data_IF_534087516981
#
_entry.id   IF_534087516981
#
_cell.length_a   1.000
_cell.length_b   1.000
_cell.length_c   1.000
_cell.angle_alpha   90.00
_cell.angle_beta   90.00
_cell.angle_gamma   90.00
#
_symmetry.space_group_name_H-M   'P 1'
#
loop_
_entity.id
_entity.type
_entity.pdbx_description
1 polymer ?
#
# COMPACT_ATOMS: atom_id res chain seq x y z
N UNK A 1 -11.13 -1.82 -15.13
CA UNK A 1 -10.40 -1.00 -15.14
C UNK A 1 -9.89 -0.32 -13.90
N UNK A 2 -8.58 -0.12 -13.56
CA UNK A 2 -8.27 -0.35 -11.82
C UNK A 2 -8.65 1.26 -11.33
N UNK A 3 -9.83 1.26 -11.01
CA UNK A 3 -10.16 2.14 -10.17
C UNK A 3 -9.45 2.75 -8.91
N UNK A 4 -8.83 1.78 -8.26
CA UNK A 4 -8.37 1.63 -6.91
C UNK A 4 -6.92 2.48 -6.99
N UNK A 5 -5.76 2.43 -7.72
CA UNK A 5 -4.80 3.17 -8.13
C UNK A 5 -4.97 4.54 -8.90
N UNK A 6 -5.52 4.41 -9.58
CA UNK A 6 -6.49 5.96 -10.21
C UNK A 6 -7.02 6.87 -9.21
N UNK A 7 -7.95 6.32 -8.27
CA UNK A 7 -8.52 6.63 -7.75
C UNK A 7 -7.19 7.60 -6.39
N UNK A 8 -6.57 6.66 -6.23
CA UNK A 8 -5.70 7.21 -4.90
C UNK A 8 -4.59 8.27 -5.52
N UNK A 9 -4.32 8.10 -6.92
CA UNK A 9 -3.39 8.78 -7.80
C UNK A 9 -4.21 10.63 -7.38
N UNK A 10 -5.04 9.95 -7.80
CA UNK A 10 -6.15 11.69 -8.20
C UNK A 10 -6.10 12.22 -6.86
N UNK A 11 -6.00 11.41 -5.47
CA UNK A 11 -6.53 11.78 -4.24
C UNK A 11 -5.17 12.27 -3.51
N UNK A 12 -3.99 12.25 -4.12
CA UNK A 12 -3.02 12.91 -4.18
C UNK A 12 -2.35 13.90 -4.60
N UNK A 13 -2.63 13.72 -5.56
CA UNK A 13 -2.64 15.31 -6.55
C UNK A 13 -3.80 16.33 -6.09
N UNK A 14 -4.75 15.73 -5.90
CA UNK A 14 -5.92 16.98 -4.96
C UNK A 14 -5.45 17.78 -4.03
N UNK A 15 -5.01 16.38 -3.05
CA UNK A 15 -4.58 16.75 -2.01
C UNK A 15 -3.09 17.74 -1.78
N UNK A 16 -2.10 17.13 -2.64
CA UNK A 16 -1.17 18.23 -2.49
C UNK A 16 -1.52 20.05 -3.24
N UNK A 17 -2.71 20.18 -4.11
CA UNK A 17 -3.11 21.16 -4.49
C UNK A 17 -3.98 22.13 -3.67
N UNK A 18 -4.23 21.12 -2.55
CA UNK A 18 -5.82 21.73 -2.05
C UNK A 18 -4.80 22.19 -0.41
N UNK A 19 -3.42 21.60 -0.24
CA UNK A 19 -2.84 22.16 0.94
C UNK A 19 -1.80 22.49 0.54
N UNK A 20 -1.29 23.20 -0.69
CA UNK A 20 0.07 24.06 -1.15
C UNK A 20 1.34 23.17 -1.22
N UNK A 21 1.65 21.79 -1.00
CA UNK A 21 2.19 21.34 -1.06
C UNK A 21 3.02 20.92 -2.10
N UNK A 22 3.88 21.19 -2.60
CA UNK A 22 5.09 20.98 -3.63
C UNK A 22 5.00 19.16 -3.82
N UNK A 23 4.42 18.74 -4.26
CA UNK A 23 4.25 17.52 -4.91
C UNK A 23 3.64 16.62 -5.73
N UNK A 24 3.79 15.70 -6.50
CA UNK A 24 3.09 15.17 -7.79
C UNK A 24 2.84 13.43 -7.08
N UNK A 25 2.07 12.97 -7.38
CA UNK A 25 1.83 10.94 -7.62
C UNK A 25 1.63 10.99 -9.11
N UNK A 26 2.38 10.03 -9.25
CA UNK A 26 2.35 9.58 -10.90
C UNK A 26 1.90 8.14 -10.57
N UNK A 27 1.49 7.70 -11.84
CA UNK A 27 1.27 5.98 -11.45
C UNK A 27 2.04 5.68 -12.82
N UNK A 28 2.65 4.30 -12.91
CA UNK A 28 3.73 3.83 -13.94
C UNK A 28 2.96 3.34 -14.30
N UNK A 29 3.12 3.01 -15.82
CA UNK A 29 2.43 2.53 -17.05
C UNK A 29 2.71 0.69 -17.02
N UNK A 30 2.41 -0.14 -17.13
CA UNK A 30 3.16 -1.13 -17.44
C UNK A 30 3.20 -1.55 -18.58
N UNK A 31 4.93 -1.03 -19.29
CA UNK A 31 5.54 -1.54 -20.58
C UNK A 31 5.38 -3.14 -20.99
N UNK A 32 4.62 -3.81 -21.99
CA UNK A 32 4.55 -5.40 -22.23
C UNK A 32 6.20 -6.04 -22.39
N UNK A 33 6.67 -5.29 -21.80
CA UNK A 33 8.40 -5.50 -22.22
C UNK A 33 9.19 -5.25 -20.80
N UNK A 34 8.57 -4.11 -20.13
CA UNK A 34 9.18 -3.65 -18.54
C UNK A 34 8.42 -4.34 -17.69
N UNK A 35 9.13 -4.83 -16.58
CA UNK A 35 8.41 -5.31 -15.18
C UNK A 35 8.23 -3.80 -14.62
N UNK A 36 7.44 -3.46 -14.66
CA UNK A 36 6.65 -2.72 -13.52
C UNK A 36 7.44 -2.98 -11.87
N UNK A 37 7.79 -1.71 -11.66
CA UNK A 37 8.23 -1.81 -10.16
C UNK A 37 7.57 -1.80 -9.16
N UNK A 38 6.31 -0.54 -9.28
CA UNK A 38 5.34 -0.42 -8.32
C UNK A 38 4.48 0.14 -8.71
N UNK A 39 3.26 0.27 -8.20
CA UNK A 39 1.90 1.14 -9.19
C UNK A 39 1.91 2.51 -8.74
N UNK A 40 2.35 3.03 -7.62
CA UNK A 40 2.30 5.07 -8.04
C UNK A 40 3.91 5.32 -7.25
N UNK A 41 4.64 6.10 -7.69
CA UNK A 41 5.52 6.85 -7.01
C UNK A 41 4.69 8.38 -6.80
N UNK A 42 5.53 8.67 -5.41
CA UNK A 42 5.13 10.09 -4.88
C UNK A 42 6.38 10.89 -4.32
N UNK A 43 5.99 12.34 -5.31
CA UNK A 43 7.52 12.87 -5.37
C UNK A 43 7.30 13.83 -4.33
N UNK A 44 7.97 14.80 -3.60
CA UNK A 44 7.91 16.10 -2.86
C UNK A 44 9.38 16.16 -2.21
N UNK A 45 9.75 17.42 -1.82
CA UNK A 45 10.69 17.62 -1.47
C UNK A 45 10.12 17.58 0.20
N UNK A 46 9.22 17.15 0.85
CA UNK A 46 8.81 16.96 2.05
C UNK A 46 8.98 15.69 2.37
N UNK A 47 10.00 15.27 3.05
CA UNK A 47 10.29 13.69 3.26
C UNK A 47 8.69 12.75 3.77
N UNK A 48 7.82 13.63 3.76
CA UNK A 48 6.88 12.53 4.39
C UNK A 48 5.84 12.37 3.07
N UNK A 49 6.74 13.02 2.05
CA UNK A 49 5.79 12.04 0.44
C UNK A 49 6.52 12.00 -0.39
N UNK A 50 7.75 11.31 -0.46
CA UNK A 50 8.67 11.24 -1.09
C UNK A 50 8.43 9.23 -0.35
N UNK A 51 7.60 8.76 -1.39
CA UNK A 51 6.94 7.80 -1.43
C UNK A 51 6.83 6.48 -2.58
N UNK A 52 6.75 5.35 -2.66
CA UNK A 52 6.74 4.31 -3.37
C UNK A 52 5.55 3.17 -2.95
N UNK A 53 4.48 2.83 -3.55
CA UNK A 53 3.22 2.33 -3.27
C UNK A 53 2.99 1.07 -4.09
N UNK A 54 2.66 0.18 -3.58
CA UNK A 54 2.35 -1.04 -4.35
C UNK A 54 0.89 -1.21 -4.34
N UNK A 55 -0.09 -1.15 -5.10
CA UNK A 55 -1.65 -1.46 -5.00
C UNK A 55 -2.46 -2.63 -5.18
N UNK A 56 -3.07 -3.19 -3.75
CA UNK A 56 -3.44 -4.26 -4.12
C UNK A 56 -5.32 -4.23 -4.40
N UNK A 57 -6.23 -5.12 -5.01
CA UNK A 57 -7.54 -4.43 -4.71
C UNK A 57 -7.58 -5.99 -4.49
N UNK A 58 -8.77 -6.64 -3.62
CA UNK A 58 -8.67 -8.17 -3.35
C UNK A 58 -10.52 -8.40 -3.38
N UNK A 59 -10.84 -9.61 -3.46
CA UNK A 59 -12.39 -9.44 -3.42
C UNK A 59 -12.31 -10.53 -2.10
N UNK A 60 -12.51 -9.91 -1.03
CA UNK A 60 -12.76 -10.38 0.51
C UNK A 60 -14.10 -11.46 0.50
N UNK A 61 -14.83 -11.09 -0.63
CA UNK A 61 -16.10 -12.74 -0.51
C UNK A 61 -15.27 -13.56 -1.62
N UNK A 62 -14.03 -13.90 -2.17
CA UNK A 62 -13.94 -14.61 -2.76
C UNK A 62 -12.56 -15.30 -1.94
N UNK A 63 -11.60 -14.48 -1.65
CA UNK A 63 -10.21 -14.41 -0.41
C UNK A 63 -10.59 -14.62 0.76
N UNK A 64 -9.99 -15.02 1.54
CA UNK A 64 -9.91 -14.72 3.18
C UNK A 64 -8.37 -13.95 3.64
N UNK A 65 -7.69 -13.80 2.63
CA UNK A 65 -6.44 -13.53 2.54
C UNK A 65 -5.82 -12.73 1.60
N UNK A 66 -4.50 -11.61 1.42
CA UNK A 66 -3.21 -11.52 0.24
C UNK A 66 -2.30 -12.33 0.50
N UNK A 67 -2.25 -13.42 -0.28
CA UNK A 67 -1.74 -14.48 -0.34
C UNK A 67 -0.25 -13.94 -1.58
N UNK A 68 1.02 -13.80 -0.87
CA UNK A 68 1.76 -13.19 -1.87
C UNK A 68 1.92 -14.25 -3.26
N UNK A 69 1.61 -15.63 -3.15
CA UNK A 69 1.81 -16.75 -4.51
C UNK A 69 0.80 -16.44 -5.55
N UNK A 70 -0.28 -16.00 -5.24
CA UNK A 70 -1.43 -15.29 -5.92
C UNK A 70 -1.92 -13.90 -6.45
N UNK A 71 -1.03 -12.67 -5.40
CA UNK A 71 -1.45 -11.52 -5.70
C UNK A 71 -0.45 -10.84 -6.05
N UNK A 72 0.91 -11.34 -5.99
CA UNK A 72 2.32 -10.56 -6.46
C UNK A 72 3.21 -11.52 -7.40
N UNK A 73 3.86 -10.95 -8.36
CA UNK A 73 4.47 -11.42 -9.47
C UNK A 73 5.72 -11.88 -9.54
N UNK A 74 5.53 -13.06 -9.96
CA UNK A 74 7.31 -13.34 -9.96
C UNK A 74 7.38 -12.93 -11.66
N UNK A 75 8.51 -12.20 -11.93
CA UNK A 75 8.99 -11.77 -12.89
C UNK A 75 9.64 -12.84 -14.30
N UNK A 76 10.27 -12.72 -15.18
CA UNK A 76 10.61 -13.52 -16.06
C UNK A 76 12.18 -14.24 -15.49
N UNK A 77 12.83 -13.64 -14.67
CA UNK A 77 14.10 -14.26 -14.07
C UNK A 77 13.95 -14.94 -12.67
N UNK A 78 12.52 -15.35 -12.56
CA UNK A 78 12.03 -16.16 -10.89
C UNK A 78 12.60 -14.87 -10.10
N UNK A 79 12.34 -13.74 -10.37
CA UNK A 79 12.35 -12.81 -8.65
C UNK A 79 10.96 -12.54 -8.84
N UNK A 80 10.66 -12.37 -7.19
CA UNK A 80 9.57 -12.02 -7.41
C UNK A 80 8.88 -10.82 -6.47
N UNK A 81 8.39 -10.42 -7.06
CA UNK A 81 7.61 -8.79 -7.26
C UNK A 81 8.36 -8.05 -5.31
N UNK A 82 7.65 -8.47 -5.02
CA UNK A 82 8.42 -8.30 -2.77
C UNK A 82 9.90 -8.61 -3.26
N UNK A 83 10.53 -8.76 -3.81
CA UNK A 83 12.23 -8.40 -3.79
C UNK A 83 12.57 -7.68 -4.35
N UNK A 84 12.07 -7.47 -5.55
CA UNK A 84 12.21 -6.51 -6.77
C UNK A 84 11.81 -5.46 -5.91
N UNK A 85 10.62 -4.95 -5.84
CA UNK A 85 10.31 -3.54 -4.68
C UNK A 85 11.09 -3.26 -3.25
N UNK A 86 11.65 -4.22 -2.90
CA UNK A 86 12.95 -3.73 -1.71
C UNK A 86 14.14 -3.34 -1.89
N UNK A 87 14.40 -3.99 -3.38
CA UNK A 87 15.61 -3.32 -3.86
C UNK A 87 15.48 -1.98 -4.44
N UNK A 88 14.30 -1.64 -5.18
CA UNK A 88 14.21 -0.33 -5.41
C UNK A 88 13.99 0.71 -3.84
N UNK A 89 13.04 0.32 -3.26
CA UNK A 89 13.07 1.21 -2.08
C UNK A 89 14.18 1.23 -1.49
N UNK A 90 14.97 0.31 -1.13
CA UNK A 90 16.26 0.23 -0.37
C UNK A 90 17.68 1.50 -1.37
N UNK A 91 17.54 1.64 -2.59
CA UNK A 91 18.11 2.27 -3.83
C UNK A 91 17.61 3.62 -3.98
N UNK A 92 16.72 3.63 -4.18
CA UNK A 92 16.20 5.33 -4.10
C UNK A 92 15.85 5.75 -2.96
N UNK A 93 15.93 5.59 -1.60
CA UNK A 93 15.52 6.14 -0.21
C UNK A 93 13.65 6.70 -0.35
N UNK A 94 13.11 6.10 -1.05
CA UNK A 94 11.87 5.91 -0.99
C UNK A 94 11.29 5.55 -0.01
N UNK A 95 9.98 5.75 0.99
CA UNK A 95 9.81 5.03 1.52
C UNK A 95 8.49 4.58 0.92
N UNK A 96 8.76 2.73 1.58
CA UNK A 96 7.58 1.68 0.57
C UNK A 96 5.90 1.43 1.56
N UNK A 97 5.03 1.42 0.81
CA UNK A 97 3.71 1.29 1.77
C UNK A 97 2.99 -0.22 0.79
N UNK A 98 2.64 -0.39 1.09
CA UNK A 98 1.53 -1.46 0.58
C UNK A 98 0.09 -0.91 1.15
N UNK A 99 -0.40 -0.64 -0.76
CA UNK A 99 -1.98 -0.27 -0.62
C UNK A 99 -3.17 -1.40 -0.85
N UNK A 100 -3.63 -2.14 0.21
CA UNK A 100 -4.65 -2.91 0.42
C UNK A 100 -6.65 -2.84 0.02
N UNK A 101 -7.22 -2.65 -1.02
CA UNK A 101 -8.43 -2.30 -0.86
C UNK A 101 -9.09 -3.41 -0.84
N UNK A 102 -9.95 -3.54 0.05
CA UNK A 102 -10.64 -4.99 0.42
C UNK A 102 -12.46 -4.72 -0.22
N UNK A 103 -12.77 -5.17 -1.24
CA UNK A 103 -13.87 -5.15 -1.99
C UNK A 103 -15.09 -6.38 -1.26
N UNK A 104 -15.78 -5.68 -0.67
CA UNK A 104 -17.12 -6.78 -0.01
C UNK A 104 -17.93 -7.43 -0.32
N UNK A 105 -18.16 -6.85 -1.91
CA UNK A 105 -19.31 -7.55 -2.07
C UNK A 105 -20.24 -6.20 -2.87
N UNK A 106 -21.24 -6.55 -3.64
CA UNK A 106 -22.05 -5.49 -3.83
C UNK A 106 -23.06 -4.57 -2.63
N UNK A 107 -23.10 -3.14 -2.72
CA UNK A 107 -23.59 -2.53 -1.82
C UNK A 107 -22.95 -2.52 -0.60
N UNK A 108 -21.89 -2.45 -0.42
CA UNK A 108 -21.10 -2.62 0.81
C UNK A 108 -19.34 -1.57 0.36
N UNK A 109 -19.31 -0.95 1.54
CA UNK A 109 -18.50 0.56 1.64
C UNK A 109 -16.85 -0.61 1.12
N UNK A 110 -15.89 -0.41 0.08
CA UNK A 110 -14.98 -0.55 -0.35
C UNK A 110 -13.83 -0.01 1.33
N UNK A 111 -13.11 -0.43 1.77
CA UNK A 111 -11.92 0.16 2.83
C UNK A 111 -10.85 -0.24 2.45
N UNK A 112 -9.76 0.58 2.25
CA UNK A 112 -8.47 0.60 1.64
C UNK A 112 -7.54 0.54 3.21
N UNK A 113 -6.41 0.20 3.22
CA UNK A 113 -5.56 -0.09 4.22
C UNK A 113 -3.90 0.01 3.94
N UNK A 114 -3.34 0.62 4.51
CA UNK A 114 -1.92 1.30 4.25
C UNK A 114 -1.16 0.22 5.27
N UNK A 115 -0.06 -0.60 4.36
CA UNK A 115 0.52 -1.50 5.28
C UNK A 115 2.13 -0.82 4.74
N UNK A 116 2.98 -0.93 6.01
CA UNK A 116 4.36 0.10 6.04
C UNK A 116 4.71 -1.14 4.86
N UNK A 117 5.86 -0.83 4.13
CA UNK A 117 6.62 -2.11 3.02
C UNK A 117 7.21 -3.07 4.27
N UNK A 118 8.02 -2.18 5.58
CA UNK A 118 9.29 -3.38 6.23
C UNK A 118 8.14 -4.31 6.74
N UNK A 119 6.91 -4.20 7.53
CA UNK A 119 5.87 -5.44 7.73
C UNK A 119 5.67 -6.47 6.61
N UNK A 120 5.68 -6.05 4.93
CA UNK A 120 5.66 -6.51 4.29
C UNK A 120 6.83 -7.78 4.17
N UNK A 121 7.82 -7.22 3.83
CA UNK A 121 9.17 -8.04 3.67
C UNK A 121 9.37 -8.77 5.51
N UNK A 122 9.14 -8.57 6.35
CA UNK A 122 9.24 -9.42 7.46
C UNK A 122 7.72 -10.63 7.38
N UNK A 123 6.79 -10.20 6.84
CA UNK A 123 5.94 -11.47 6.49
C UNK A 123 6.23 -11.99 5.39
N UNK A 124 6.95 -11.63 4.67
CA UNK A 124 7.07 -12.25 3.29
C UNK A 124 8.40 -13.41 3.46
N UNK A 125 9.03 -13.42 4.39
CA UNK A 125 10.23 -14.31 4.76
C UNK A 125 9.34 -15.56 6.13
N UNK A 126 7.95 -15.02 6.24
CA UNK A 126 8.09 -15.55 7.92
C UNK A 126 6.65 -16.88 7.08
N UNK A 127 6.07 -15.90 6.30
CA UNK A 127 4.18 -16.04 5.68
C UNK A 127 4.21 -16.69 4.68
N UNK A 128 2.40 -16.62 3.94
CA UNK A 128 2.03 -17.05 3.03
C UNK A 128 1.53 -15.56 2.47
N UNK A 129 1.33 -14.94 3.72
CA UNK A 129 0.49 -13.52 3.47
C UNK A 129 -0.11 -13.40 4.32
N UNK A 130 -1.10 -11.93 4.02
CA UNK A 130 -1.76 -11.27 5.21
C UNK A 130 -3.89 -11.54 5.10
N UNK A 131 -3.77 -12.08 6.64
CA UNK A 131 -5.28 -12.42 6.31
C UNK A 131 -6.16 -11.08 6.61
N UNK A 132 -7.34 -11.09 5.46
CA UNK A 132 -8.06 -9.99 5.87
C UNK A 132 -8.71 -9.49 7.20
N UNK A 133 -8.14 -10.22 8.45
CA UNK A 133 -8.43 -9.14 9.84
C UNK A 133 -7.02 -8.85 10.01
N UNK A 134 -6.07 -9.75 9.95
CA UNK A 134 -4.42 -8.83 9.68
C UNK A 134 -4.57 -7.52 8.98
N UNK A 135 -5.10 -7.06 7.89
CA UNK A 135 -5.21 -6.45 7.08
C UNK A 135 -5.93 -4.79 7.54
N UNK A 136 -6.92 -5.32 8.46
CA UNK A 136 -7.89 -4.62 8.72
C UNK A 136 -7.45 -3.99 10.47
N UNK A 137 -6.26 -4.27 10.83
CA UNK A 137 -6.18 -4.02 12.10
C UNK A 137 -4.26 -2.71 11.72
N UNK A 138 -4.58 -2.57 9.98
CA UNK A 138 -3.14 -1.54 9.65
C UNK A 138 -4.29 0.16 9.38
N UNK A 139 -3.27 0.80 9.19
CA UNK A 139 -4.49 1.88 9.04
C UNK A 139 -5.12 2.29 7.57
N UNK A 140 -6.18 2.73 8.20
CA UNK A 140 -7.58 2.80 7.36
C UNK A 140 -6.92 4.12 6.33
N UNK A 141 -7.42 3.92 4.93
CA UNK A 141 -7.81 4.99 4.58
C UNK A 141 -8.58 5.58 3.91
N UNK A 142 -9.48 6.40 4.96
CA UNK A 142 -10.91 6.47 4.75
C UNK A 142 -11.48 7.25 2.93
N UNK A 143 -12.13 6.90 2.74
CA UNK A 143 -12.74 7.88 1.50
C UNK A 143 -13.92 8.81 2.07
N UNK A 144 -13.04 10.07 1.39
CA UNK A 144 -14.15 11.33 1.54
C UNK A 144 -14.68 12.08 0.30
N UNK A 145 -16.10 12.54 -0.19
CA UNK A 145 -16.39 12.36 -1.40
C UNK A 145 -15.86 11.48 -2.79
N UNK A 146 -15.69 10.64 -2.39
CA UNK A 146 -15.23 9.87 -3.51
C UNK A 146 -13.71 9.50 -3.96
N UNK A 147 -12.60 10.38 -3.06
CA UNK A 147 -11.25 10.31 -2.88
C UNK A 147 -11.39 9.75 -1.66
N UNK A 148 -9.78 9.05 -1.66
CA UNK A 148 -9.31 8.88 -0.35
C UNK A 148 -8.39 9.80 0.35
N UNK A 149 -8.41 9.91 1.87
CA UNK A 149 -8.00 10.80 2.30
C UNK A 149 -6.50 10.42 2.67
N UNK A 150 -5.73 11.75 2.66
CA UNK A 150 -4.23 11.51 2.61
C UNK A 150 -3.59 11.65 3.70
N UNK A 151 -3.05 10.86 4.75
CA UNK A 151 -2.49 10.90 5.69
C UNK A 151 -0.97 10.08 5.82
N UNK A 152 0.14 10.30 5.18
CA UNK A 152 1.36 9.40 5.82
C UNK A 152 1.71 9.41 6.73
N UNK A 153 1.83 10.40 7.43
CA UNK A 153 1.93 10.37 9.28
C UNK A 153 1.33 9.00 9.93
N UNK A 154 -0.07 9.09 9.84
CA UNK A 154 -0.52 8.14 10.26
C UNK A 154 -0.67 6.53 9.64
N UNK A 155 -0.40 6.62 8.32
CA UNK A 155 0.22 5.32 7.91
C UNK A 155 1.68 4.49 8.58
N UNK A 156 2.30 5.32 8.99
CA UNK A 156 3.44 4.96 9.43
C UNK A 156 2.88 4.29 11.11
N UNK A 157 2.21 4.89 11.82
CA UNK A 157 2.25 4.41 13.14
C UNK A 157 1.88 2.94 13.32
N UNK A 158 1.09 2.03 12.66
CA UNK A 158 0.78 0.89 12.47
C UNK A 158 2.11 -0.58 12.24
N UNK A 159 3.37 0.07 13.08
CA UNK A 159 3.67 -1.43 14.12
C UNK A 159 2.80 -1.52 15.12
N UNK A 160 2.71 -3.01 14.47
CA UNK A 160 1.35 -3.87 15.39
C UNK A 160 1.21 -3.36 17.19
N UNK A 161 -0.11 -3.16 17.48
CA UNK A 161 0.07 -3.08 18.71
C UNK A 161 0.85 -2.94 19.47
N UNK A 162 1.91 -2.06 19.94
CA UNK A 162 2.59 -1.86 20.84
C UNK A 162 2.60 -2.13 22.40
N UNK A 163 1.50 -2.72 22.35
CA UNK A 163 0.72 -2.71 23.68
C UNK A 163 -0.22 -4.42 23.86
N UNK A 164 0.31 -5.00 23.09
CA UNK A 164 -0.26 -6.72 23.71
C UNK A 164 1.16 -6.94 24.72
N UNK A 165 0.36 -6.57 26.59
CA UNK A 165 1.69 -6.96 27.12
C UNK A 165 2.77 -6.18 27.71
N UNK A 166 3.06 -4.98 27.07
CA UNK A 166 3.82 -4.20 27.38
C UNK A 166 3.75 -3.00 28.48
N UNK A 167 2.34 -3.08 28.83
CA UNK A 167 1.70 -2.08 29.79
C UNK A 167 0.60 -2.66 30.70
N UNK A 168 0.39 -4.31 30.92
CA UNK A 168 0.23 -4.05 31.80
C UNK A 168 1.34 -4.76 33.01
N UNK A 169 2.21 -3.37 32.88
CA UNK A 169 2.84 -3.23 34.19
C UNK A 169 1.91 -2.51 35.03
N UNK A 170 1.94 -3.63 36.78
CA UNK A 170 1.36 -3.40 37.62
C UNK A 170 1.39 -4.58 38.96
#
# INVERSE_FOLDING_TARGET
MNDFEHTLKKSFNEFFIENNIRGICHRLKQSPFETQLVDLLVDSLDPDYYLAIECKSIDATKTNALYFTQHFTIDRNNVHQVARISDFLYRSGRRGLLAVELRLGSGRKKNAYMIPWKEVVERFNDGVGFTIDEIQEYAIIQRKKGLYVIDPKRWQNNSRIKEKNERQDG
#
